data_IF_813082824999
#
_entry.id   IF_813082824999
#
_cell.length_a   1.000
_cell.length_b   1.000
_cell.length_c   1.000
_cell.angle_alpha   90.00
_cell.angle_beta   90.00
_cell.angle_gamma   90.00
#
_symmetry.space_group_name_H-M   'P 1'
#
loop_
_entity.id
_entity.type
_entity.pdbx_description
1 polymer ?
#
# COMPACT_ATOMS: atom_id res chain seq x y z
N UNK A 1 -15.11 -10.46 -15.27
CA UNK A 1 -14.60 -9.37 -14.07
C UNK A 1 -13.99 -9.81 -12.87
N UNK A 2 -13.10 -9.42 -12.66
CA UNK A 2 -12.10 -9.46 -11.71
C UNK A 2 -11.96 -8.73 -10.56
N UNK A 3 -12.50 -8.96 -9.24
CA UNK A 3 -12.41 -8.12 -7.97
C UNK A 3 -10.84 -8.71 -7.31
N UNK A 4 -9.73 -7.78 -6.85
CA UNK A 4 -8.33 -7.93 -6.17
C UNK A 4 -8.18 -7.09 -5.23
N UNK A 5 -7.94 -7.61 -4.20
CA UNK A 5 -8.40 -7.27 -3.23
C UNK A 5 -6.77 -7.49 -1.83
N UNK A 6 -6.07 -6.21 -1.22
CA UNK A 6 -5.18 -5.61 -0.42
C UNK A 6 -5.53 -5.59 0.97
N UNK A 7 -4.82 -6.40 1.91
CA UNK A 7 -5.95 -6.42 3.66
C UNK A 7 -4.37 -6.10 3.75
N UNK A 8 -4.35 -4.80 4.26
CA UNK A 8 -3.36 -3.72 4.81
C UNK A 8 -4.05 -4.35 6.47
N UNK A 9 -2.54 -3.27 7.29
CA UNK A 9 -3.00 -3.61 8.51
C UNK A 9 -4.24 -2.60 9.16
N UNK A 10 -4.61 -1.34 8.26
CA UNK A 10 -5.37 -0.20 8.82
C UNK A 10 -6.64 -0.47 8.07
N UNK A 11 -6.69 -0.70 6.49
CA UNK A 11 -7.60 -0.89 5.95
C UNK A 11 -7.48 -1.96 4.69
N UNK A 12 -8.65 -2.78 4.08
CA UNK A 12 -9.04 -3.26 3.26
C UNK A 12 -9.26 -2.65 1.75
N UNK A 13 -8.55 -2.42 0.74
CA UNK A 13 -8.20 -1.90 -0.54
C UNK A 13 -9.18 -3.08 -1.71
N UNK A 14 -10.07 -2.94 -1.95
CA UNK A 14 -10.79 -3.70 -2.84
C UNK A 14 -10.71 -2.90 -4.49
N UNK A 15 -10.39 -3.37 -5.37
CA UNK A 15 -10.53 -3.09 -6.96
C UNK A 15 -11.38 -3.90 -8.00
N UNK A 16 -12.28 -3.27 -8.70
CA UNK A 16 -13.17 -4.03 -9.92
C UNK A 16 -11.86 -3.94 -11.32
N UNK A 17 -11.64 -4.91 -11.58
CA UNK A 17 -11.29 -4.67 -12.57
C UNK A 17 -12.35 -5.39 -13.73
N UNK A 18 -11.97 -4.71 -14.85
CA UNK A 18 -12.95 -5.12 -16.24
C UNK A 18 -11.23 -4.51 -17.40
N UNK A 19 -11.25 -5.32 -18.01
CA UNK A 19 -10.22 -5.24 -19.47
C UNK A 19 -8.88 -4.78 -19.14
N UNK A 20 -8.46 -5.15 -18.14
CA UNK A 20 -7.59 -4.67 -17.34
C UNK A 20 -7.35 -3.37 -16.72
N UNK A 21 -8.60 -2.68 -16.57
CA UNK A 21 -8.32 -1.73 -16.20
C UNK A 21 -9.20 -1.44 -14.67
N UNK A 22 -9.03 -0.81 -13.45
CA UNK A 22 -9.72 -0.58 -12.17
C UNK A 22 -10.54 0.43 -12.50
N UNK A 23 -12.06 0.17 -12.65
CA UNK A 23 -13.43 0.77 -13.20
C UNK A 23 -13.81 1.37 -11.70
N UNK A 24 -13.50 0.79 -10.56
CA UNK A 24 -14.36 0.81 -9.28
C UNK A 24 -13.35 0.46 -8.06
N UNK A 25 -13.48 0.93 -7.19
CA UNK A 25 -12.48 0.78 -5.83
C UNK A 25 -13.38 0.91 -4.13
N UNK A 26 -13.34 0.42 -3.07
CA UNK A 26 -14.44 0.28 -2.22
C UNK A 26 -12.62 0.39 -1.59
N UNK A 27 -13.32 1.03 -0.12
CA UNK A 27 -12.07 0.78 1.25
C UNK A 27 -12.91 0.43 2.07
N UNK A 28 -12.47 -0.04 3.22
CA UNK A 28 -12.96 -0.72 4.39
C UNK A 28 -12.04 -0.77 5.42
N UNK A 29 -12.21 -0.26 6.60
CA UNK A 29 -11.37 -0.89 7.82
C UNK A 29 -11.05 -1.67 8.36
N UNK A 30 -9.56 -2.47 8.40
CA UNK A 30 -9.48 -3.74 8.43
C UNK A 30 -10.01 -4.51 9.96
N UNK A 31 -10.25 -3.24 11.03
CA UNK A 31 -10.66 -3.82 11.90
C UNK A 31 -12.21 -4.02 12.01
N UNK A 32 -13.11 -4.02 10.69
CA UNK A 32 -14.09 -4.17 10.52
C UNK A 32 -14.54 -5.15 10.62
N UNK A 33 -13.13 -5.74 9.86
CA UNK A 33 -13.25 -7.82 9.02
C UNK A 33 -12.48 -8.48 9.98
N UNK A 34 -11.43 -8.03 11.00
CA UNK A 34 -10.57 -8.63 11.53
C UNK A 34 -11.24 -9.18 12.44
N UNK A 35 -12.73 -8.90 13.19
CA UNK A 35 -13.37 -9.49 14.58
C UNK A 35 -14.10 -10.48 14.28
N UNK A 36 -14.90 -11.51 15.03
CA UNK A 36 -15.43 -12.66 14.82
C UNK A 36 -16.67 -12.12 13.72
N UNK A 37 -16.95 -13.07 12.67
CA UNK A 37 -17.39 -13.51 11.66
C UNK A 37 -19.30 -12.59 11.76
N UNK A 38 -19.16 -13.12 12.89
CA UNK A 38 -21.01 -13.03 13.08
C UNK A 38 -21.10 -11.35 13.24
N UNK A 39 -20.06 -11.19 13.98
CA UNK A 39 -19.89 -9.54 14.92
C UNK A 39 -19.45 -8.85 13.67
N UNK A 40 -19.23 -8.74 12.47
CA UNK A 40 -19.18 -8.05 11.20
C UNK A 40 -20.54 -7.61 11.26
N UNK A 41 -20.62 -6.34 11.28
CA UNK A 41 -21.76 -5.10 11.33
C UNK A 41 -22.27 -4.65 9.38
N UNK A 42 -23.49 -5.44 9.45
CA UNK A 42 -24.51 -4.94 8.00
C UNK A 42 -24.44 -3.79 7.81
N UNK A 43 -23.54 -2.65 7.48
CA UNK A 43 -23.04 -1.89 7.29
C UNK A 43 -22.12 -2.36 5.95
N UNK A 44 -20.87 -2.75 6.73
CA UNK A 44 -19.63 -3.75 6.28
C UNK A 44 -20.23 -4.49 4.76
N UNK A 45 -21.33 -5.46 5.56
CA UNK A 45 -21.76 -6.60 4.58
C UNK A 45 -22.56 -6.13 3.42
N UNK A 46 -23.32 -4.79 3.55
CA UNK A 46 -23.67 -4.17 2.58
C UNK A 46 -22.78 -3.48 1.70
N UNK A 47 -22.08 -3.01 2.39
CA UNK A 47 -21.01 -1.73 1.34
C UNK A 47 -20.34 -3.47 0.33
N UNK A 48 -19.66 -4.26 1.02
CA UNK A 48 -19.41 -5.19 0.18
C UNK A 48 -20.00 -6.31 -0.29
N UNK A 49 -21.36 -6.44 -0.66
CA UNK A 49 -22.27 -6.49 -1.16
C UNK A 49 -22.93 -5.87 -2.19
N UNK A 50 -22.89 -4.37 -1.73
CA UNK A 50 -23.21 -3.32 -3.77
C UNK A 50 -21.98 -3.36 -4.63
N UNK A 51 -20.88 -3.79 -4.00
CA UNK A 51 -19.49 -3.93 -4.66
C UNK A 51 -19.35 -4.96 -5.13
N UNK A 52 -19.40 -6.28 -4.60
CA UNK A 52 -19.25 -7.40 -5.32
C UNK A 52 -20.35 -8.06 -5.77
N UNK A 53 -21.12 -7.56 -7.57
CA UNK A 53 -22.28 -7.93 -8.27
C UNK A 53 -22.08 -9.17 -8.96
N UNK A 54 -23.01 -9.58 -9.19
CA UNK A 54 -23.22 -11.07 -10.14
C UNK A 54 -21.98 -11.03 -11.30
N UNK A 55 -21.75 -9.96 -11.49
CA UNK A 55 -20.50 -10.08 -13.19
C UNK A 55 -19.22 -10.47 -12.45
N UNK A 56 -19.02 -10.39 -10.86
CA UNK A 56 -17.78 -11.06 -10.64
C UNK A 56 -17.95 -12.62 -10.92
N UNK A 57 -16.54 -12.95 -11.08
CA UNK A 57 -16.30 -14.71 -11.66
C UNK A 57 -15.41 -14.87 -10.40
N UNK A 58 -14.55 -14.04 -10.18
CA UNK A 58 -13.25 -14.34 -9.50
C UNK A 58 -13.26 -13.21 -8.62
N UNK A 59 -12.44 -13.55 -7.04
CA UNK A 59 -11.47 -12.20 -6.60
C UNK A 59 -10.05 -13.25 -5.88
N UNK A 60 -9.27 -12.09 -6.30
CA UNK A 60 -7.81 -12.45 -5.48
C UNK A 60 -7.75 -11.55 -4.45
N UNK A 61 -7.03 -12.52 -2.80
CA UNK A 61 -6.95 -11.81 -2.22
C UNK A 61 -5.52 -11.78 -1.70
N UNK A 62 -5.25 -10.52 -1.29
CA UNK A 62 -3.81 -10.46 -0.70
C UNK A 62 -3.68 -9.95 0.48
N UNK A 63 -2.79 -10.02 1.43
CA UNK A 63 -2.37 -9.18 2.37
C UNK A 63 -1.48 -9.64 3.83
N UNK A 64 -1.50 -9.04 4.25
CA UNK A 64 -0.70 -9.12 5.89
C UNK A 64 -1.33 -9.24 7.14
N UNK A 65 -2.57 -8.87 7.43
CA UNK A 65 -3.31 -9.49 8.35
C UNK A 65 -4.25 -10.83 8.10
N UNK A 66 -3.40 -11.97 8.71
CA UNK A 66 -3.88 -13.37 8.37
C UNK A 66 -5.43 -13.36 8.98
N UNK A 67 -5.88 -13.08 10.32
CA UNK A 67 -7.40 -12.75 10.81
C UNK A 67 -8.26 -12.10 9.68
N UNK A 68 -8.02 -11.11 9.15
CA UNK A 68 -8.96 -10.53 8.40
C UNK A 68 -8.75 -11.05 7.40
N UNK A 69 -7.86 -11.31 6.73
CA UNK A 69 -7.79 -12.63 5.15
C UNK A 69 -8.90 -13.71 5.26
N UNK A 70 -8.45 -14.20 5.86
CA UNK A 70 -9.94 -15.64 6.42
C UNK A 70 -11.26 -15.13 6.96
N UNK A 71 -11.47 -14.06 7.53
CA UNK A 71 -13.06 -13.59 8.10
C UNK A 71 -13.32 -13.37 6.53
N UNK A 72 -13.25 -11.95 5.63
CA UNK A 72 -13.05 -11.73 4.67
C UNK A 72 -13.47 -12.81 3.73
N UNK A 73 -12.22 -14.06 3.45
CA UNK A 73 -12.80 -15.05 2.58
C UNK A 73 -13.93 -15.86 3.06
N UNK A 74 -14.03 -16.23 4.09
CA UNK A 74 -15.22 -17.03 5.13
C UNK A 74 -16.54 -15.89 4.82
N UNK A 75 -16.36 -14.64 4.51
CA UNK A 75 -17.81 -13.95 4.65
C UNK A 75 -18.15 -13.97 2.72
N UNK A 76 -17.10 -13.65 1.96
CA UNK A 76 -17.20 -13.58 0.54
C UNK A 76 -17.87 -15.37 0.36
N UNK A 77 -17.72 -16.53 1.12
CA UNK A 77 -18.01 -18.13 0.52
C UNK A 77 -19.06 -18.17 1.10
N UNK A 78 -19.86 -17.24 2.75
CA UNK A 78 -21.32 -17.41 2.58
C UNK A 78 -22.33 -16.22 1.89
N UNK A 79 -21.70 -15.27 1.18
CA UNK A 79 -22.01 -14.13 0.48
C UNK A 79 -22.82 -14.92 -1.11
N UNK A 80 -21.64 -15.52 -1.45
CA UNK A 80 -21.33 -16.13 -2.73
C UNK A 80 -21.02 -17.08 -3.11
N UNK A 81 -22.00 -17.82 -3.60
CA UNK A 81 -22.00 -19.28 -3.69
C UNK A 81 -21.18 -19.98 -5.20
N UNK A 82 -20.69 -19.02 -6.10
CA UNK A 82 -19.73 -19.64 -7.37
C UNK A 82 -18.79 -18.37 -7.73
N UNK A 83 -18.30 -17.55 -6.38
CA UNK A 83 -17.60 -16.72 -7.17
C UNK A 83 -15.95 -17.61 -6.39
N UNK A 84 -14.86 -17.16 -7.67
CA UNK A 84 -13.95 -18.27 -7.41
C UNK A 84 -12.90 -17.22 -6.23
N UNK A 85 -12.27 -18.09 -5.29
CA UNK A 85 -11.68 -17.25 -4.42
C UNK A 85 -9.93 -17.54 -4.83
N UNK A 86 -9.38 -16.38 -4.83
CA UNK A 86 -7.99 -17.09 -4.83
C UNK A 86 -7.27 -16.45 -3.78
N UNK A 87 -6.55 -17.14 -2.81
CA UNK A 87 -5.36 -16.58 -2.17
C UNK A 87 -4.12 -16.41 -2.98
N UNK A 88 -3.52 -15.60 -3.03
CA UNK A 88 -2.13 -15.01 -3.29
C UNK A 88 -1.26 -15.72 -2.28
N UNK A 89 -0.11 -15.96 -2.41
CA UNK A 89 0.67 -16.71 -1.48
C UNK A 89 2.10 -16.09 -2.26
N UNK A 90 2.85 -15.93 -1.15
CA UNK A 90 4.94 -15.76 -1.38
C UNK A 90 5.07 -16.09 -1.96
N UNK A 91 4.85 -17.86 -1.87
CA UNK A 91 5.66 -19.11 -2.73
C UNK A 91 5.47 -18.23 -4.24
N UNK A 92 4.01 -17.52 -4.71
CA UNK A 92 3.53 -17.27 -5.80
C UNK A 92 4.05 -15.90 -6.49
N UNK A 93 4.12 -15.27 -5.53
CA UNK A 93 5.03 -13.97 -5.97
C UNK A 93 6.19 -14.05 -5.87
N UNK A 94 7.13 -14.75 -5.49
CA UNK A 94 8.78 -14.97 -5.35
C UNK A 94 8.80 -15.97 -6.77
N UNK A 95 7.69 -16.65 -7.71
CA UNK A 95 8.17 -17.12 -8.51
C UNK A 95 8.48 -15.69 -10.02
N UNK A 96 7.17 -14.73 -9.76
CA UNK A 96 7.50 -13.64 -10.41
C UNK A 96 8.86 -12.75 -10.08
N UNK A 97 9.63 -12.40 -9.16
CA UNK A 97 10.29 -11.41 -8.75
C UNK A 97 11.81 -12.15 -8.20
N UNK A 98 12.90 -11.93 -8.27
CA UNK A 98 13.44 -12.24 -7.46
C UNK A 98 14.02 -11.36 -5.92
N UNK A 99 14.26 -11.59 -5.07
CA UNK A 99 14.62 -11.18 -4.20
C UNK A 99 15.61 -11.46 -3.33
N UNK A 100 16.87 -10.64 -3.24
CA UNK A 100 18.27 -11.02 -2.93
C UNK A 100 18.47 -10.43 -1.33
N UNK A 101 17.60 -11.13 -0.40
CA UNK A 101 17.54 -11.35 0.88
C UNK A 101 17.81 -12.45 1.54
N UNK A 102 18.56 -12.86 2.44
CA UNK A 102 18.68 -13.91 3.53
C UNK A 102 17.15 -14.82 3.67
N UNK A 103 16.53 -14.18 4.01
CA UNK A 103 15.52 -14.65 4.05
C UNK A 103 14.10 -13.75 3.20
N UNK A 104 13.47 -14.37 2.09
CA UNK A 104 12.78 -13.73 1.61
C UNK A 104 11.00 -13.73 1.32
N UNK A 105 11.14 -14.34 2.72
CA UNK A 105 9.69 -14.80 3.72
C UNK A 105 9.16 -13.45 4.36
N UNK A 106 10.25 -12.61 4.95
CA UNK A 106 9.72 -11.89 5.32
C UNK A 106 9.54 -10.50 4.79
N UNK A 107 9.51 -10.04 3.31
CA UNK A 107 9.03 -9.38 3.23
C UNK A 107 7.74 -9.36 2.87
N UNK A 108 6.85 -8.51 3.02
CA UNK A 108 4.95 -8.46 3.05
C UNK A 108 4.77 -8.53 2.00
N UNK A 109 4.00 -9.07 1.57
CA UNK A 109 3.24 -9.56 0.00
C UNK A 109 3.11 -8.17 -0.92
N UNK A 110 2.39 -7.09 0.25
CA UNK A 110 2.05 -6.06 -0.51
C UNK A 110 3.56 -4.90 -1.26
N UNK A 111 4.82 -5.08 -0.35
CA UNK A 111 5.83 -4.73 -1.08
C UNK A 111 6.62 -5.57 -2.02
N UNK A 112 6.18 -6.41 -2.28
CA UNK A 112 6.54 -7.50 -2.89
C UNK A 112 5.45 -7.45 -4.18
N UNK A 113 4.53 -7.18 -4.28
CA UNK A 113 3.82 -6.86 -4.75
C UNK A 113 3.38 -5.61 -6.06
N UNK A 114 3.88 -4.56 -5.04
CA UNK A 114 4.74 -3.38 -5.72
C UNK A 114 5.61 -3.26 -6.93
N UNK A 115 6.83 -3.78 -5.93
CA UNK A 115 7.91 -4.31 -6.46
C UNK A 115 7.11 -4.61 -8.12
N UNK A 116 6.51 -5.64 -7.98
CA UNK A 116 6.58 -6.39 -9.65
C UNK A 116 5.45 -5.50 -10.30
N UNK A 117 4.58 -4.80 -10.00
CA UNK A 117 3.69 -3.87 -10.81
C UNK A 117 4.80 -2.62 -11.36
N UNK A 118 5.92 -2.01 -10.66
CA UNK A 118 6.71 -1.19 -10.59
C UNK A 118 7.85 -1.55 -11.73
N UNK A 119 8.30 -2.90 -11.41
CA UNK A 119 9.27 -3.39 -12.72
C UNK A 119 8.20 -3.72 -13.96
N UNK A 120 7.09 -4.03 -14.25
CA UNK A 120 6.37 -3.86 -15.01
C UNK A 120 6.33 -2.84 -16.22
N UNK A 121 6.03 -1.48 -15.08
CA UNK A 121 5.56 -0.51 -15.70
C UNK A 121 7.49 0.21 -16.01
N UNK A 122 8.02 0.22 -15.51
CA UNK A 122 9.56 1.29 -15.32
C UNK A 122 11.10 0.08 -15.50
N UNK A 123 11.90 0.72 -16.15
CA UNK A 123 12.89 0.31 -15.82
C UNK A 123 14.10 0.51 -14.60
N UNK A 124 14.24 -0.39 -14.10
CA UNK A 124 14.95 -1.20 -13.05
C UNK A 124 16.29 0.11 -13.52
N UNK A 125 17.39 0.24 -12.19
CA UNK A 125 16.94 0.08 -10.99
C UNK A 125 15.78 1.25 -10.39
N UNK A 126 15.35 0.68 -9.77
CA UNK A 126 14.02 1.69 -8.91
C UNK A 126 13.78 1.89 -7.45
N UNK A 127 13.07 2.73 -6.59
CA UNK A 127 12.92 3.21 -5.11
C UNK A 127 11.28 3.37 -5.18
N UNK A 128 10.65 2.38 -4.35
CA UNK A 128 9.24 2.70 -4.17
C UNK A 128 9.26 2.96 -2.73
N UNK A 129 8.42 4.15 -2.92
CA UNK A 129 8.20 4.97 -1.60
C UNK A 129 6.83 4.95 -1.35
N UNK A 130 6.41 3.84 -0.43
CA UNK A 130 4.25 3.78 0.00
C UNK A 130 4.42 4.37 1.13
N UNK A 131 3.65 5.09 1.48
CA UNK A 131 2.70 6.10 2.19
C UNK A 131 1.44 5.54 2.69
N UNK A 132 1.90 4.21 2.89
CA UNK A 132 0.96 3.44 4.02
C UNK A 132 0.84 3.42 5.82
N UNK A 133 0.61 2.53 6.56
CA UNK A 133 0.64 2.49 7.65
C UNK A 133 1.98 2.72 8.41
N UNK A 134 3.07 1.73 7.23
CA UNK A 134 4.31 2.73 7.72
C UNK A 134 4.69 3.42 6.33
N UNK A 135 5.30 4.23 6.18
CA UNK A 135 6.43 4.49 4.82
C UNK A 135 7.33 3.76 4.95
N UNK A 136 7.48 3.13 3.75
CA UNK A 136 8.19 1.77 3.51
C UNK A 136 9.31 2.95 1.80
N UNK A 137 10.51 2.45 1.88
CA UNK A 137 11.22 2.20 1.06
C UNK A 137 11.63 0.90 0.24
N UNK A 138 11.43 0.63 -0.61
CA UNK A 138 11.77 -0.64 -1.28
C UNK A 138 12.69 -0.27 -2.24
N UNK A 139 13.74 -1.19 -2.65
CA UNK A 139 14.75 -0.87 -3.77
C UNK A 139 15.07 -1.99 -4.57
N UNK A 140 14.68 -1.42 -5.67
CA UNK A 140 14.88 -2.65 -6.63
C UNK A 140 16.10 -2.64 -7.61
N UNK A 141 17.35 -3.62 -7.13
CA UNK A 141 18.59 -3.03 -8.19
C UNK A 141 18.54 -3.36 -9.53
N UNK A 142 19.60 -2.86 -10.22
CA UNK A 142 19.18 -2.77 -12.28
C UNK A 142 19.31 -3.96 -13.02
N UNK A 143 19.34 -5.30 -11.93
CA UNK A 143 19.17 -6.41 -12.94
C UNK A 143 17.72 -7.20 -12.26
N UNK A 144 16.57 -6.26 -11.95
CA UNK A 144 15.25 -6.20 -11.60
C UNK A 144 15.51 -7.12 -10.31
N UNK A 145 15.83 -7.54 -8.96
CA UNK A 145 16.14 -8.10 -8.00
C UNK A 145 15.88 -7.11 -7.45
N UNK A 146 14.74 -7.68 -6.03
CA UNK A 146 14.41 -6.61 -4.80
C UNK A 146 16.04 -7.24 -4.07
N UNK A 147 16.15 -5.73 -3.34
CA UNK A 147 17.31 -6.14 -2.59
C UNK A 147 17.28 -5.64 -1.03
N UNK A 148 16.11 -4.90 -0.64
CA UNK A 148 15.95 -5.17 0.69
C UNK A 148 14.79 -3.58 0.54
N UNK A 149 15.12 -2.40 1.81
CA UNK A 149 14.60 -1.84 1.94
C UNK A 149 14.40 -0.83 3.20
N UNK A 150 13.45 0.32 3.67
CA UNK A 150 13.19 0.64 4.93
C UNK A 150 11.87 0.68 5.20
N UNK A 151 11.58 0.83 6.74
CA UNK A 151 10.42 0.55 7.26
C UNK A 151 10.93 1.93 8.46
N UNK A 152 9.54 3.13 8.04
CA UNK A 152 9.64 4.38 9.06
C UNK A 152 8.47 4.46 9.32
N UNK A 153 8.28 5.15 10.79
CA UNK A 153 6.59 5.15 10.94
C UNK A 153 6.01 5.62 9.72
N UNK A 154 4.54 5.53 9.81
CA UNK A 154 3.51 6.19 8.80
C UNK A 154 3.47 7.43 9.18
N UNK A 155 2.48 8.14 8.54
CA UNK A 155 2.46 9.69 9.05
C UNK A 155 1.28 9.71 9.86
N UNK A 156 0.08 9.03 9.80
CA UNK A 156 -0.83 8.87 11.21
C UNK A 156 -0.37 8.41 12.37
N UNK A 157 0.83 7.04 12.11
CA UNK A 157 1.33 6.49 13.42
C UNK A 157 2.13 7.54 13.77
N UNK A 158 2.85 8.80 13.20
CA UNK A 158 3.46 9.27 14.05
C UNK A 158 2.81 10.90 14.60
N UNK A 159 1.25 11.05 13.86
CA UNK A 159 0.65 12.36 14.32
C UNK A 159 0.10 12.05 15.78
N UNK A 160 -0.36 9.88 15.82
CA UNK A 160 -1.34 9.62 16.56
C UNK A 160 0.37 9.87 18.18
N UNK A 161 1.48 8.88 17.62
CA UNK A 161 2.39 9.26 18.82
C UNK A 161 2.48 10.64 19.35
N UNK A 162 2.61 11.17 18.54
CA UNK A 162 3.00 13.38 19.38
C UNK A 162 1.35 13.54 20.14
N UNK A 163 0.48 13.26 19.98
CA UNK A 163 -0.63 13.30 20.41
C UNK A 163 -0.30 12.41 21.89
N UNK A 164 -0.35 10.76 21.34
CA UNK A 164 -0.82 10.56 22.90
C UNK A 164 0.90 10.40 23.94
N UNK A 165 1.65 10.52 23.50
CA UNK A 165 3.24 10.98 23.95
C UNK A 165 3.59 12.10 24.79
N UNK A 166 2.24 13.18 24.32
CA UNK A 166 2.06 15.00 25.23
C UNK A 166 0.96 14.83 25.30
N UNK A 167 0.97 15.99 26.63
CA UNK A 167 -0.13 16.36 27.25
C UNK A 167 -0.82 17.69 26.79
N UNK A 168 -0.45 18.27 25.98
CA UNK A 168 -0.82 19.34 25.45
C UNK A 168 -1.26 19.32 23.74
N UNK A 169 -0.63 18.30 22.96
CA UNK A 169 -0.99 18.01 21.41
C UNK A 169 -2.25 17.55 21.16
N UNK A 170 -3.13 17.95 20.70
CA UNK A 170 -4.51 17.47 19.65
C UNK A 170 -3.69 16.49 18.96
N UNK A 171 -4.80 15.44 18.62
CA UNK A 171 -4.74 14.76 17.25
C UNK A 171 -5.52 15.69 16.18
N UNK A 172 -4.55 15.97 15.35
CA UNK A 172 -4.81 16.33 13.98
C UNK A 172 -5.05 15.74 12.95
N UNK A 173 -5.40 15.91 11.96
CA UNK A 173 -5.41 15.30 10.55
C UNK A 173 -4.24 15.83 9.74
N UNK A 174 -3.80 15.20 8.80
CA UNK A 174 -2.36 15.75 8.02
C UNK A 174 -2.94 16.06 7.04
N UNK A 175 -2.24 16.82 6.61
CA UNK A 175 -2.45 18.20 5.28
C UNK A 175 -1.03 19.28 5.09
N UNK A 176 -1.20 18.87 3.58
CA UNK A 176 -0.32 19.96 3.25
C UNK A 176 0.03 21.37 4.16
N UNK A 177 1.44 21.58 4.55
CA UNK A 177 1.54 22.68 5.24
C UNK A 177 2.28 23.89 4.10
N UNK A 178 1.88 24.91 4.09
CA UNK A 178 2.46 25.81 2.84
C UNK A 178 2.99 26.55 3.34
N UNK A 179 3.55 26.80 5.21
CA UNK A 179 4.53 27.78 6.01
C UNK A 179 5.27 26.45 6.12
N UNK A 180 6.42 27.11 6.41
CA UNK A 180 7.79 25.93 7.32
C UNK A 180 7.78 26.53 8.57
N UNK A 181 7.18 27.27 8.89
CA UNK A 181 7.18 28.00 10.43
C UNK A 181 5.73 28.36 10.76
N UNK A 182 4.90 27.11 11.42
CA UNK A 182 3.77 27.42 12.09
C UNK A 182 4.13 28.27 13.41
N UNK A 183 2.37 29.47 13.25
CA UNK A 183 2.31 29.87 14.30
C UNK A 183 1.02 29.69 15.50
N UNK A 184 0.57 28.76 15.31
CA UNK A 184 0.45 28.03 16.28
C UNK A 184 0.54 26.77 16.98
N UNK A 185 0.09 25.87 18.01
CA UNK A 185 0.98 24.45 17.85
C UNK A 185 -0.22 23.69 17.22
N UNK A 186 -1.02 23.65 16.62
CA UNK A 186 -1.53 23.04 15.65
C UNK A 186 -0.66 23.19 14.03
N UNK A 187 -0.72 24.83 14.02
CA UNK A 187 0.69 24.69 12.33
C UNK A 187 1.66 23.86 12.53
N UNK A 188 2.49 24.69 13.89
CA UNK A 188 3.13 23.98 14.07
C UNK A 188 3.77 22.48 13.82
N UNK A 189 2.80 21.54 14.18
CA UNK A 189 2.21 20.06 14.23
C UNK A 189 2.44 19.94 13.01
N UNK A 190 1.51 20.79 11.99
CA UNK A 190 1.38 20.08 10.72
C UNK A 190 2.25 20.71 9.74
N UNK A 191 3.29 21.83 9.79
CA UNK A 191 4.42 22.19 9.27
C UNK A 191 5.42 21.02 9.98
N UNK A 192 5.59 20.64 11.09
CA UNK A 192 6.81 19.80 11.59
C UNK A 192 6.82 18.53 10.63
N UNK A 193 5.31 17.96 10.99
CA UNK A 193 5.28 16.51 10.48
C UNK A 193 5.55 16.63 8.58
N UNK A 194 4.58 17.48 7.78
CA UNK A 194 4.59 17.97 6.47
C UNK A 194 6.28 17.54 6.10
N UNK A 195 6.94 18.90 6.67
CA UNK A 195 8.22 19.45 6.03
C UNK A 195 9.12 18.45 6.47
N UNK A 196 9.40 17.93 7.35
CA UNK A 196 9.65 16.25 8.35
C UNK A 196 9.21 15.03 7.41
N UNK A 197 8.56 15.12 6.74
CA UNK A 197 8.43 13.77 5.70
C UNK A 197 9.02 13.90 4.29
N UNK A 198 8.33 15.10 4.07
CA UNK A 198 9.60 16.10 2.29
C UNK A 198 10.98 15.28 2.92
N UNK A 199 11.69 16.09 4.03
CA UNK A 199 13.22 15.64 3.95
C UNK A 199 13.23 14.82 4.56
N UNK A 200 12.40 13.84 5.21
CA UNK A 200 12.84 11.81 5.19
C UNK A 200 12.93 11.27 3.73
N UNK A 201 11.91 11.86 3.14
CA UNK A 201 11.86 11.33 1.81
C UNK A 201 12.73 11.40 0.78
N UNK A 202 13.64 13.27 1.05
CA UNK A 202 14.69 13.69 -0.14
C UNK A 202 15.90 12.70 0.75
N UNK A 203 16.31 12.76 1.93
CA UNK A 203 17.19 12.33 2.33
C UNK A 203 17.51 11.31 2.26
N UNK A 204 16.83 10.28 2.27
CA UNK A 204 16.43 9.08 2.47
C UNK A 204 16.70 8.28 0.58
N UNK A 205 15.96 8.77 0.05
CA UNK A 205 16.03 8.77 -1.69
C UNK A 205 17.50 8.78 -1.99
N UNK A 206 17.63 10.47 -1.81
CA UNK A 206 19.15 10.31 -2.11
C UNK A 206 20.31 9.76 -1.72
N UNK A 207 20.17 9.25 0.05
CA UNK A 207 21.62 7.89 0.49
C UNK A 207 21.20 7.14 -0.24
N UNK A 208 19.89 6.30 -0.85
CA UNK A 208 19.87 5.34 -1.29
C UNK A 208 20.72 5.49 -3.13
N UNK A 209 20.14 6.54 -3.55
CA UNK A 209 20.63 6.30 -4.88
C UNK A 209 22.63 6.76 -5.05
N UNK A 210 22.89 7.96 -4.14
CA UNK A 210 24.43 7.68 -3.51
C UNK A 210 25.02 5.96 -2.99
N UNK A 211 24.79 5.76 -2.08
CA UNK A 211 25.11 4.70 -1.43
C UNK A 211 25.00 3.39 -2.47
N UNK A 212 24.50 3.57 -3.62
CA UNK A 212 24.19 1.53 -4.52
C UNK A 212 24.72 2.80 -5.51
N UNK A 213 24.93 3.82 -5.81
CA UNK A 213 25.15 4.44 -7.64
C UNK A 213 24.94 4.40 -8.89
N UNK A 214 22.81 4.31 -7.83
CA UNK A 214 22.24 4.06 -8.84
C UNK A 214 20.98 5.61 -9.45
N UNK A 215 22.40 6.51 -10.01
CA UNK A 215 22.28 7.61 -10.36
C UNK A 215 21.17 7.66 -11.35
N UNK A 216 20.49 6.64 -12.45
CA UNK A 216 19.46 6.44 -13.08
C UNK A 216 18.13 5.46 -12.42
N UNK A 217 18.12 5.52 -10.98
CA UNK A 217 17.08 4.95 -10.42
C UNK A 217 15.65 6.06 -10.74
N UNK A 218 14.43 5.27 -11.24
CA UNK A 218 13.44 5.56 -11.11
C UNK A 218 12.77 5.69 -9.51
N UNK A 219 11.96 6.92 -8.80
CA UNK A 219 11.63 6.69 -8.08
C UNK A 219 9.47 6.98 -8.25
N UNK A 220 9.28 6.03 -7.47
CA UNK A 220 7.97 5.57 -7.87
C UNK A 220 7.04 5.39 -6.08
N UNK A 221 6.13 6.61 -6.08
CA UNK A 221 5.20 6.75 -4.76
C UNK A 221 4.36 5.97 -5.15
N UNK A 222 3.35 5.81 -3.74
CA UNK A 222 1.88 4.74 -4.09
C UNK A 222 1.87 5.30 -2.55
N UNK A 223 0.35 4.65 -2.37
CA UNK A 223 -0.21 5.23 -0.79
C UNK A 223 -1.12 5.78 -0.70
N UNK A 224 -1.53 5.88 0.28
CA UNK A 224 -3.01 7.07 0.12
C UNK A 224 -2.20 8.83 0.72
N UNK A 225 -1.17 9.14 1.18
CA UNK A 225 -0.46 9.98 1.53
C UNK A 225 -0.11 10.95 0.47
N UNK A 226 0.35 9.59 -0.76
CA UNK A 226 1.34 9.69 -1.81
C UNK A 226 1.08 11.45 -2.97
N UNK A 227 -0.02 11.73 -3.32
CA UNK A 227 0.08 12.58 -3.81
C UNK A 227 -0.06 13.98 -3.19
N UNK A 228 -0.13 14.63 -1.56
CA UNK A 228 0.16 15.11 -0.87
C UNK A 228 1.66 16.00 -1.14
N UNK A 229 2.94 14.89 -1.33
CA UNK A 229 4.09 15.46 -1.69
C UNK A 229 4.50 15.67 -2.94
N UNK A 230 3.79 15.93 -4.14
CA UNK A 230 4.56 16.06 -5.35
C UNK A 230 4.26 17.15 -5.69
N UNK A 231 3.81 18.18 -5.06
CA UNK A 231 4.03 19.85 -5.22
C UNK A 231 5.21 20.01 -4.67
N UNK A 232 6.02 19.77 -3.74
CA UNK A 232 7.38 19.33 -2.52
C UNK A 232 8.23 19.02 -2.67
N UNK A 233 8.33 17.42 -3.12
CA UNK A 233 8.90 16.69 -3.67
C UNK A 233 10.01 16.62 -5.12
N UNK A 234 11.04 16.72 -4.90
CA UNK A 234 11.34 16.63 -6.49
C UNK A 234 12.61 15.44 -6.93
N UNK A 235 12.36 14.54 -6.13
CA UNK A 235 12.80 13.05 -5.97
C UNK A 235 12.27 12.06 -6.69
N UNK A 236 10.78 12.74 -6.27
CA UNK A 236 10.04 11.28 -7.09
C UNK A 236 9.76 11.54 -8.03
N UNK A 237 9.70 10.88 -8.71
CA UNK A 237 9.58 10.51 -10.55
C UNK A 237 7.70 10.00 -11.16
N UNK A 238 7.28 9.39 -10.54
CA UNK A 238 5.98 8.85 -10.94
C UNK A 238 5.41 8.69 -9.17
N UNK A 239 3.65 8.97 -9.52
CA UNK A 239 3.04 9.07 -8.21
C UNK A 239 1.76 8.28 -8.37
N UNK A 240 1.91 6.84 -8.39
CA UNK A 240 0.63 5.71 -8.69
C UNK A 240 -0.16 4.91 -7.29
N UNK A 241 -1.73 5.70 -7.47
CA UNK A 241 -1.81 5.39 -6.41
C UNK A 241 -2.50 4.55 -6.07
N UNK A 242 -2.49 3.39 -7.08
CA UNK A 242 -3.32 2.31 -7.85
C UNK A 242 -2.19 1.30 -7.45
N UNK A 243 -0.80 1.27 -7.42
CA UNK A 243 -0.06 0.44 -7.71
C UNK A 243 -0.18 -1.07 -7.38
N UNK A 244 -0.73 -1.45 -5.92
CA UNK A 244 -0.78 -2.40 -5.33
C UNK A 244 -2.24 -3.18 -5.83
N UNK A 245 -3.07 -2.51 -6.51
CA UNK A 245 -4.33 -3.20 -7.02
C UNK A 245 -3.83 -3.64 -8.69
N UNK A 246 -3.21 -2.47 -9.35
CA UNK A 246 -2.51 -2.71 -10.92
C UNK A 246 -1.74 -4.32 -10.61
N UNK A 247 -1.06 -4.12 -9.35
CA UNK A 247 0.10 -5.31 -9.18
C UNK A 247 -0.70 -6.67 -9.17
N UNK A 248 -2.01 -6.42 -8.30
CA UNK A 248 -2.59 -8.01 -8.38
C UNK A 248 -2.97 -8.09 -9.36
N UNK A 249 -3.92 -7.00 -10.20
CA UNK A 249 -4.33 -7.73 -11.66
C UNK A 249 -3.22 -8.24 -12.14
N UNK A 250 -1.78 -7.91 -12.48
CA UNK A 250 -1.01 -8.05 -13.02
C UNK A 250 -0.42 -9.40 -13.05
N UNK A 251 -0.53 -9.89 -11.25
CA UNK A 251 0.05 -11.15 -11.23
C UNK A 251 -1.05 -11.99 -11.12
N UNK A 252 -2.86 -11.67 -10.98
CA UNK A 252 -3.96 -12.35 -11.75
C UNK A 252 -3.48 -13.08 -13.73
N UNK A 253 -3.04 -11.87 -13.98
CA UNK A 253 -2.58 -12.19 -16.05
C UNK A 253 -1.47 -13.26 -15.87
N UNK A 254 -0.55 -13.18 -15.10
CA UNK A 254 0.34 -13.87 -15.12
C UNK A 254 0.27 -15.49 -14.62
N UNK A 255 -0.39 -15.57 -13.30
CA UNK A 255 -0.49 -16.80 -12.95
C UNK A 255 -1.62 -17.51 -12.87
N UNK A 256 -2.64 -17.00 -13.10
CA UNK A 256 -3.92 -17.69 -12.75
C UNK A 256 -5.11 -17.30 -14.80
N UNK A 257 -4.48 -16.86 -15.55
CA UNK A 257 -4.79 -16.39 -16.98
C UNK A 257 -3.82 -17.12 -18.21
#
# INVERSE_FOLDING_TARGET
>A
MTIVVDIGNTSVLLGKIENNIIIDQLRIQTESIKIELDNINDDTRTELANFIDNKSNKILLSGVVPQAMLNLKLLIEEMYENLEIVLVTTDQLLKLIKIELKNPYEVGDDRIINAIASIDKYKPPLIIVDFGTATTFDVINSKGAYVGGLICPGINLSLKSLSQGTALLPLIDFKRSENIIGKSTIGAMESGVYWGYVSLIEGIVKRLIDENEYHSATVVATGGYSNLFEKDTKCINHFENDLTLEGLNLINLKIYE
#
